data_IF_983541294455
#
_entry.id   IF_983541294455
#
_cell.length_a   1.000
_cell.length_b   1.000
_cell.length_c   1.000
_cell.angle_alpha   90.00
_cell.angle_beta   90.00
_cell.angle_gamma   90.00
#
_symmetry.space_group_name_H-M   'P 1'
#
loop_
_entity.id
_entity.type
_entity.pdbx_description
1 polymer ?
#
# COMPACT_ATOMS: atom_id res chain seq x y z
N UNK A 1 -4.20 17.68 -23.73
CA UNK A 1 -3.45 16.15 -24.78
C UNK A 1 -3.19 15.09 -23.62
N UNK A 2 -4.08 14.57 -24.03
CA UNK A 2 -4.19 12.95 -23.01
C UNK A 2 -3.99 11.97 -24.27
N UNK A 3 -2.53 11.65 -24.15
CA UNK A 3 -2.44 10.29 -24.98
C UNK A 3 -3.35 8.63 -24.98
N UNK A 4 -3.59 8.67 -25.96
CA UNK A 4 -4.69 7.71 -25.30
C UNK A 4 -4.54 6.43 -24.77
N UNK A 5 -3.18 5.84 -23.99
CA UNK A 5 -2.82 4.98 -23.65
C UNK A 5 -3.67 4.78 -22.38
N UNK A 6 -4.17 6.19 -21.72
CA UNK A 6 -4.25 6.14 -20.02
C UNK A 6 -5.83 6.10 -19.93
N UNK A 7 -6.31 5.91 -20.87
CA UNK A 7 -8.12 5.87 -20.68
C UNK A 7 -8.90 4.88 -19.80
N UNK A 8 -7.91 3.75 -19.82
CA UNK A 8 -8.28 2.64 -19.06
C UNK A 8 -7.46 3.11 -17.52
N UNK A 9 -6.49 3.85 -17.44
CA UNK A 9 -5.89 4.09 -16.04
C UNK A 9 -6.80 4.86 -15.07
N UNK A 10 -7.75 5.92 -15.58
CA UNK A 10 -8.51 6.76 -14.83
C UNK A 10 -10.04 5.43 -14.23
N UNK A 11 -10.03 4.25 -14.81
CA UNK A 11 -11.02 3.62 -14.40
C UNK A 11 -10.57 2.63 -13.47
N UNK A 12 -9.43 1.95 -13.95
CA UNK A 12 -8.69 1.20 -12.52
C UNK A 12 -8.69 2.02 -11.28
N UNK A 13 -8.05 3.30 -11.74
CA UNK A 13 -8.03 3.81 -10.39
C UNK A 13 -9.24 4.57 -9.65
N UNK A 14 -10.16 4.35 -10.31
CA UNK A 14 -10.92 4.63 -9.42
C UNK A 14 -12.23 3.56 -8.50
N UNK A 15 -11.46 2.45 -9.30
CA UNK A 15 -12.10 0.88 -9.11
C UNK A 15 -10.93 0.73 -7.62
N UNK A 16 -9.87 1.21 -7.42
CA UNK A 16 -9.29 1.19 -6.78
C UNK A 16 -9.51 1.79 -5.31
N UNK A 17 -10.16 3.09 -5.72
CA UNK A 17 -9.69 4.22 -4.43
C UNK A 17 -10.89 3.77 -3.34
N UNK A 18 -12.11 3.10 -3.47
CA UNK A 18 -12.27 2.53 -2.12
C UNK A 18 -11.75 1.82 -1.10
N UNK A 19 -10.70 0.45 -1.75
CA UNK A 19 -9.63 0.08 -0.79
C UNK A 19 -8.73 1.09 -0.69
N UNK A 20 -8.43 1.99 -1.58
CA UNK A 20 -7.22 2.83 -0.57
C UNK A 20 -7.45 3.62 0.37
N UNK A 21 -8.95 3.87 0.30
CA UNK A 21 -9.48 4.84 1.07
C UNK A 21 -9.74 4.44 2.78
N UNK A 22 -10.28 2.74 2.74
CA UNK A 22 -10.22 2.43 3.97
C UNK A 22 -9.01 1.82 4.81
N UNK A 23 -7.17 1.54 3.47
CA UNK A 23 -6.67 0.93 4.37
C UNK A 23 -6.06 2.38 4.84
N UNK A 24 -6.18 3.64 4.05
CA UNK A 24 -5.45 5.16 4.80
C UNK A 24 -6.38 5.47 6.09
N UNK A 25 -7.50 5.13 6.03
CA UNK A 25 -8.35 5.27 7.36
C UNK A 25 -8.00 4.16 8.94
N UNK A 26 -7.79 2.91 8.71
CA UNK A 26 -7.01 2.06 9.20
C UNK A 26 -5.30 2.60 9.56
N UNK A 27 -4.60 3.10 8.82
CA UNK A 27 -3.47 3.03 9.00
C UNK A 27 -3.46 4.61 9.94
N UNK A 28 -4.20 6.14 10.14
CA UNK A 28 -4.29 6.44 10.58
C UNK A 28 -5.23 6.35 12.12
N UNK A 29 -6.09 5.33 11.92
CA UNK A 29 -6.72 5.12 13.83
C UNK A 29 -5.77 4.42 14.53
N UNK A 30 -4.75 3.41 13.42
CA UNK A 30 -3.65 2.69 13.99
C UNK A 30 -2.18 3.50 13.83
N UNK A 31 -1.70 4.55 14.63
CA UNK A 31 -0.49 5.06 14.18
C UNK A 31 0.30 4.66 15.05
N UNK A 32 1.72 4.28 14.72
CA UNK A 32 2.96 3.57 15.37
C UNK A 32 3.97 4.67 15.21
N UNK A 33 4.81 4.36 16.37
CA UNK A 33 5.78 5.37 16.33
C UNK A 33 7.08 4.87 15.41
N UNK A 34 8.16 5.87 15.14
CA UNK A 34 9.46 5.66 14.71
C UNK A 34 10.07 4.59 15.06
N UNK A 35 10.24 3.93 13.85
CA UNK A 35 11.09 2.36 14.44
C UNK A 35 10.07 0.95 15.29
N UNK A 36 8.70 1.51 15.17
CA UNK A 36 8.07 0.81 16.16
C UNK A 36 6.68 0.00 14.81
N UNK A 37 6.43 0.14 13.72
CA UNK A 37 5.75 0.17 12.53
C UNK A 37 5.42 -1.37 12.59
N UNK A 38 5.72 -2.17 13.32
CA UNK A 38 5.15 -3.49 13.62
C UNK A 38 4.28 -3.98 12.38
N UNK A 39 2.93 -3.01 12.45
CA UNK A 39 1.80 -3.32 12.06
C UNK A 39 1.72 -2.70 11.01
N UNK A 40 2.15 -1.46 10.82
CA UNK A 40 2.52 -1.21 9.41
C UNK A 40 3.06 -2.11 8.01
N UNK A 41 3.78 -2.06 8.64
CA UNK A 41 5.17 -2.72 7.87
C UNK A 41 4.91 -4.01 7.49
N UNK A 42 4.25 -4.61 8.46
CA UNK A 42 3.20 -6.05 8.44
C UNK A 42 2.06 -6.05 6.98
N UNK A 43 1.51 -5.27 7.36
CA UNK A 43 0.36 -4.78 5.90
C UNK A 43 0.81 -4.44 4.55
N UNK A 44 1.60 -3.44 4.30
CA UNK A 44 2.88 -3.51 3.29
C UNK A 44 3.39 -4.83 2.81
N UNK A 45 4.02 -5.31 3.65
CA UNK A 45 4.71 -6.78 3.15
C UNK A 45 3.36 -7.76 2.42
N UNK A 46 2.32 -7.98 3.74
CA UNK A 46 1.18 -8.82 2.94
C UNK A 46 0.92 -8.07 1.39
N UNK A 47 0.03 -6.71 1.06
CA UNK A 47 -0.17 -6.29 -0.05
C UNK A 47 1.13 -6.09 -0.75
N UNK A 48 1.91 -6.10 -0.91
CA UNK A 48 3.06 -6.10 -2.16
C UNK A 48 3.18 -7.74 -2.24
N UNK A 49 2.97 -8.75 -1.48
CA UNK A 49 2.87 -10.31 -1.86
C UNK A 49 1.81 -10.87 -2.25
N UNK A 50 0.47 -10.09 -2.34
CA UNK A 50 -0.42 -10.19 -2.47
C UNK A 50 -0.68 -10.13 -4.52
N UNK A 51 0.37 -8.39 -4.57
CA UNK A 51 0.53 -8.49 -5.72
C UNK A 51 1.85 -9.32 -6.50
N UNK A 52 1.96 -10.59 -5.76
CA UNK A 52 2.93 -11.51 -6.82
C UNK A 52 4.45 -10.74 -6.47
N UNK A 53 4.70 -9.95 -5.38
CA UNK A 53 5.99 -9.59 -5.82
C UNK A 53 6.97 -10.26 -4.71
N UNK A 54 8.52 -10.15 -4.57
CA UNK A 54 9.04 -11.27 -3.82
C UNK A 54 9.39 -9.78 -3.01
N UNK A 55 9.15 -9.50 -1.48
CA UNK A 55 9.38 -8.53 -0.77
C UNK A 55 10.38 -8.96 0.13
N UNK A 56 11.31 -8.44 0.84
CA UNK A 56 12.26 -7.96 1.75
C UNK A 56 12.09 -7.94 2.85
N UNK A 57 11.49 -8.04 3.81
CA UNK A 57 10.85 -7.79 5.33
C UNK A 57 12.30 -7.24 6.16
N UNK A 58 12.09 -6.42 7.61
CA UNK A 58 13.19 -6.48 8.26
C UNK A 58 14.23 -5.66 8.03
N UNK A 59 14.27 -5.05 7.12
CA UNK A 59 15.33 -3.88 6.87
C UNK A 59 15.29 -2.95 8.03
N UNK A 60 16.28 -2.32 8.71
CA UNK A 60 16.74 -1.98 9.60
C UNK A 60 15.13 -2.15 10.66
N UNK A 61 15.01 -3.09 11.14
CA UNK A 61 13.88 -3.71 12.11
C UNK A 61 12.67 -3.44 11.34
N UNK A 62 12.04 -2.62 11.04
CA UNK A 62 10.67 -2.11 10.13
C UNK A 62 10.21 -2.19 9.12
N UNK A 63 11.79 -2.05 8.54
CA UNK A 63 11.77 -1.60 6.33
C UNK A 63 10.85 -2.91 5.83
N UNK A 64 10.48 -2.50 4.82
CA UNK A 64 9.91 -3.52 4.19
C UNK A 64 10.18 -3.34 2.50
#
# INVERSE_FOLDING_TARGET
MSAPEYDHLKSDIDELVPDLVALRRDLHEHPELAFEEVRTSGIVAQRLHALGLEVRTGVAKTGV
#
